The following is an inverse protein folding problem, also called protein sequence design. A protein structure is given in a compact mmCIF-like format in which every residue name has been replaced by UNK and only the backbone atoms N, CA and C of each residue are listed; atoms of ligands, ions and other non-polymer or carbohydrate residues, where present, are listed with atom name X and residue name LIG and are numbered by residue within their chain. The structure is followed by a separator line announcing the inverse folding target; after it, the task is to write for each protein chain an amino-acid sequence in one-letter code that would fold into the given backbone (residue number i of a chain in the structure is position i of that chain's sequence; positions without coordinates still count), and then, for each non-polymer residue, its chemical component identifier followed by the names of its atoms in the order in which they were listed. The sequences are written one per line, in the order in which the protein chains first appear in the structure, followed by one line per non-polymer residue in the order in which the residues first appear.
data_IF_530188432465
#
_entry.id   IF_530188432465
#
_cell.length_a   1.000
_cell.length_b   1.000
_cell.length_c   1.000
_cell.angle_alpha   90.00
_cell.angle_beta   90.00
_cell.angle_gamma   90.00
#
_symmetry.space_group_name_H-M   'P 1'
#
loop_
_entity.id
_entity.type
_entity.pdbx_description
1 polymer ?
#
# COMPACT_ATOMS: atom_id res chain seq x y z
N UNK A 1 14.81 1.79 24.15
CA UNK A 1 13.56 1.21 24.66
C UNK A 1 11.99 1.49 24.43
N UNK A 2 12.45 2.66 23.30
CA UNK A 2 11.04 3.53 22.58
C UNK A 2 10.34 2.48 22.40
N UNK A 3 10.70 1.02 21.57
CA UNK A 3 9.44 0.49 20.42
C UNK A 3 8.71 -0.52 21.51
N UNK A 4 9.31 -1.39 22.51
CA UNK A 4 8.68 -2.46 23.14
C UNK A 4 7.52 -1.42 24.20
N UNK A 5 7.80 -0.31 24.78
CA UNK A 5 6.46 0.25 25.18
C UNK A 5 5.78 1.54 24.32
N UNK A 6 6.27 1.95 23.12
CA UNK A 6 5.40 2.70 22.23
C UNK A 6 4.34 1.29 22.01
N UNK A 7 4.70 -0.15 21.37
CA UNK A 7 4.26 -1.24 20.65
C UNK A 7 2.99 -1.53 21.72
N UNK A 8 3.64 -1.68 22.98
CA UNK A 8 2.75 -1.91 24.22
C UNK A 8 2.11 -0.71 24.60
N UNK A 9 2.13 0.47 24.45
CA UNK A 9 1.24 1.31 24.98
C UNK A 9 -0.17 1.85 23.80
N UNK A 10 0.46 1.29 22.06
CA UNK A 10 -0.06 1.41 21.17
C UNK A 10 -1.38 0.13 21.59
N UNK A 11 -0.60 -1.28 21.77
CA UNK A 11 -1.44 -2.41 22.26
C UNK A 11 -2.52 -2.21 23.39
N UNK A 12 -1.93 -1.26 24.66
CA UNK A 12 -3.02 -1.46 25.35
C UNK A 12 -4.01 -0.50 25.46
N UNK A 13 -4.10 0.37 24.23
CA UNK A 13 -5.03 1.76 23.79
C UNK A 13 -5.73 0.96 23.27
N UNK A 14 -5.60 -0.16 22.25
CA UNK A 14 -6.64 -0.89 21.57
C UNK A 14 -7.38 -1.93 21.99
N UNK A 15 -7.05 -2.14 22.99
CA UNK A 15 -7.87 -2.94 24.23
C UNK A 15 -8.97 -1.86 25.01
N UNK A 16 -9.09 -0.69 25.07
CA UNK A 16 -10.08 0.10 25.36
C UNK A 16 -11.43 0.36 24.17
N UNK A 17 -10.65 -0.03 23.00
CA UNK A 17 -12.17 0.18 21.95
C UNK A 17 -12.39 -0.28 21.10
N UNK A 18 -12.76 -1.82 21.70
CA UNK A 18 -13.27 -2.47 21.35
C UNK A 18 -14.98 -1.98 21.29
N UNK A 19 -15.70 -2.03 19.90
CA UNK A 19 -17.35 -1.94 19.54
C UNK A 19 -17.89 -2.36 20.80
N UNK A 20 -19.44 -2.07 21.46
CA UNK A 20 -19.54 -2.45 22.40
C UNK A 20 -20.56 -3.42 21.87
N UNK A 21 -20.24 -4.99 21.94
CA UNK A 21 -21.07 -6.08 21.08
C UNK A 21 -22.10 -6.20 22.68
N UNK A 22 -23.44 -5.98 22.30
CA UNK A 22 -24.32 -6.58 23.39
C UNK A 22 -24.13 -8.05 23.91
N UNK A 23 -23.99 -7.77 25.10
CA UNK A 23 -23.88 -9.13 25.97
C UNK A 23 -25.03 -9.95 25.91
N UNK A 24 -26.02 -11.02 25.66
CA UNK A 24 -26.62 -11.41 26.15
C UNK A 24 -26.20 -12.59 26.63
N UNK A 25 -26.94 -12.02 28.46
CA UNK A 25 -26.49 -13.12 29.16
C UNK A 25 -26.46 -14.27 29.52
N UNK A 26 -25.08 -15.08 30.53
CA UNK A 26 -24.76 -16.08 30.97
C UNK A 26 -24.10 -16.00 31.98
N UNK A 27 -24.48 -16.24 33.46
CA UNK A 27 -24.03 -16.22 34.46
C UNK A 27 -22.69 -17.09 34.78
N UNK A 28 -21.89 -16.68 35.90
CA UNK A 28 -21.27 -17.82 37.06
C UNK A 28 -19.96 -17.97 36.62
N UNK A 29 -19.36 -16.49 37.47
CA UNK A 29 -18.52 -16.87 38.81
C UNK A 29 -17.23 -17.47 38.89
N UNK A 30 -16.49 -16.77 40.06
CA UNK A 30 -15.18 -16.95 40.88
C UNK A 30 -14.00 -18.01 40.25
N UNK A 31 -12.95 -17.09 40.63
CA UNK A 31 -11.48 -17.82 41.04
C UNK A 31 -10.38 -17.30 40.89
N UNK A 32 -10.18 -16.50 41.45
CA UNK A 32 -8.68 -15.24 41.57
C UNK A 32 -7.77 -16.28 41.28
N UNK A 33 -6.59 -16.16 41.08
CA UNK A 33 -5.25 -16.33 41.33
C UNK A 33 -3.74 -15.89 40.49
N UNK A 34 -2.67 -15.75 41.36
CA UNK A 34 -1.88 -14.62 40.62
C UNK A 34 -0.99 -15.09 40.14
N UNK A 35 -1.12 -14.66 38.63
CA UNK A 35 0.00 -15.19 37.72
C UNK A 35 1.32 -14.41 37.70
N UNK A 36 2.41 -15.04 37.90
CA UNK A 36 3.75 -14.72 37.79
C UNK A 36 3.91 -13.76 36.71
N UNK A 37 4.92 -12.93 36.03
CA UNK A 37 4.82 -12.59 34.94
C UNK A 37 6.78 -13.02 34.71
N UNK A 38 6.42 -14.26 33.83
CA UNK A 38 7.66 -15.09 33.15
C UNK A 38 7.07 -15.19 31.52
N UNK A 39 8.16 -13.79 30.45
CA UNK A 39 7.94 -14.37 29.74
C UNK A 39 6.60 -14.40 28.60
N UNK A 40 6.34 -12.96 28.14
CA UNK A 40 5.63 -13.39 27.23
C UNK A 40 6.15 -13.86 25.68
N UNK A 41 5.81 -15.09 25.21
CA UNK A 41 5.76 -15.76 24.28
C UNK A 41 5.17 -14.52 23.28
N UNK A 42 5.54 -14.16 22.34
CA UNK A 42 4.81 -13.28 21.61
C UNK A 42 3.45 -14.28 20.93
N UNK A 43 2.52 -14.16 20.73
CA UNK A 43 1.38 -14.81 20.27
C UNK A 43 0.79 -14.01 19.66
N UNK A 44 0.53 -14.96 18.32
CA UNK A 44 0.09 -14.39 16.92
C UNK A 44 -0.92 -13.25 17.28
N UNK A 45 -0.35 -11.67 16.74
CA UNK A 45 -0.96 -10.50 17.63
C UNK A 45 -1.14 -9.70 16.15
N UNK A 46 -0.77 -10.54 14.88
CA UNK A 46 -0.64 -9.45 13.70
C UNK A 46 -2.15 -9.55 12.73
N UNK A 47 -2.95 -10.19 13.53
CA UNK A 47 -4.51 -10.38 12.93
C UNK A 47 -5.22 -9.06 13.90
N UNK A 48 -4.68 -8.55 14.92
CA UNK A 48 -5.22 -7.96 15.41
C UNK A 48 -5.10 -6.41 14.89
N UNK A 49 -4.21 -6.34 13.26
CA UNK A 49 -4.30 -4.88 13.12
C UNK A 49 -4.69 -4.95 11.43
N UNK A 50 -4.78 -7.01 11.21
CA UNK A 50 -4.46 -7.36 9.76
C UNK A 50 -5.81 -6.93 9.18
N UNK A 51 -6.32 -6.78 7.66
CA UNK A 51 -7.54 -6.52 7.37
C UNK A 51 -7.96 -8.54 6.75
N UNK A 52 -8.52 -8.76 7.64
CA UNK A 52 -9.39 -10.36 7.58
C UNK A 52 -10.22 -10.17 6.23
N UNK A 53 -11.23 -10.96 5.54
CA UNK A 53 -11.74 -11.26 4.11
C UNK A 53 -10.65 -10.78 3.03
N UNK A 54 -9.88 -11.11 2.92
CA UNK A 54 -9.17 -10.74 1.76
C UNK A 54 -9.72 -11.52 0.56
N UNK A 55 -10.03 -10.15 -0.19
CA UNK A 55 -10.33 -10.36 -1.93
C UNK A 55 -9.23 -10.97 -2.71
N UNK A 56 -9.15 -11.87 -2.96
CA UNK A 56 -8.17 -12.55 -3.98
C UNK A 56 -8.61 -13.10 -5.00
N UNK A 57 -7.91 -13.44 -6.19
CA UNK A 57 -8.18 -13.96 -7.28
C UNK A 57 -7.76 -15.24 -7.84
N UNK A 58 -8.25 -16.19 -8.71
CA UNK A 58 -7.49 -17.46 -8.99
C UNK A 58 -6.52 -16.92 -10.24
N UNK A 59 -4.94 -17.54 -10.38
CA UNK A 59 -3.84 -17.34 -11.70
C UNK A 59 -4.48 -17.55 -13.03
N UNK A 60 -5.71 -17.79 -13.05
CA UNK A 60 -6.19 -17.32 -14.40
C UNK A 60 -7.63 -17.00 -14.45
N UNK A 61 -7.53 -16.02 -13.57
CA UNK A 61 -8.43 -14.88 -13.77
C UNK A 61 -7.77 -13.59 -15.13
N UNK A 62 -8.36 -13.62 -15.95
CA UNK A 62 -7.19 -12.50 -16.78
C UNK A 62 -6.89 -11.20 -16.21
N UNK A 63 -6.30 -10.69 -16.98
CA UNK A 63 -5.04 -9.01 -16.34
C UNK A 63 -6.81 -7.99 -16.25
N UNK A 64 -7.49 -7.91 -17.59
CA UNK A 64 -8.54 -7.24 -17.36
C UNK A 64 -9.42 -7.54 -15.90
N UNK A 65 -9.84 -8.59 -15.80
CA UNK A 65 -10.78 -9.16 -14.65
C UNK A 65 -10.50 -8.47 -13.38
N UNK A 66 -8.69 -8.97 -13.42
CA UNK A 66 -7.82 -8.04 -11.90
C UNK A 66 -8.07 -7.08 -12.07
N UNK A 67 -7.75 -6.03 -12.95
CA UNK A 67 -7.88 -4.44 -13.03
C UNK A 67 -9.21 -4.23 -12.40
N UNK A 68 -10.47 -4.87 -13.32
CA UNK A 68 -11.74 -4.72 -12.62
C UNK A 68 -12.08 -4.60 -11.16
N UNK A 69 -11.22 -5.47 -10.86
CA UNK A 69 -11.61 -5.87 -9.07
C UNK A 69 -10.51 -5.11 -8.61
N UNK A 70 -9.79 -4.59 -8.76
CA UNK A 70 -8.99 -3.85 -8.40
C UNK A 70 -9.32 -2.22 -8.55
N UNK A 71 -10.22 -1.80 -9.72
CA UNK A 71 -10.91 -0.62 -9.78
C UNK A 71 -11.82 -0.66 -8.86
N UNK A 72 -12.66 -1.83 -8.59
CA UNK A 72 -13.90 -1.64 -7.95
C UNK A 72 -14.02 -1.81 -6.61
N UNK A 73 -13.22 -2.31 -6.29
CA UNK A 73 -12.74 -2.31 -4.47
C UNK A 73 -11.71 -1.74 -3.89
N UNK A 74 -11.06 -0.86 -4.98
CA UNK A 74 -10.24 0.47 -4.20
C UNK A 74 -8.97 0.01 -4.31
N UNK A 75 -8.76 -1.45 -4.48
CA UNK A 75 -7.66 -2.22 -3.68
C UNK A 75 -6.19 -1.92 -4.79
N UNK A 76 -5.35 -2.01 -4.25
CA UNK A 76 -4.20 -1.28 -5.23
C UNK A 76 -3.21 -2.95 -5.28
N UNK A 77 -3.38 -3.49 -4.66
CA UNK A 77 -2.84 -4.91 -4.41
C UNK A 77 -3.98 -6.09 -4.20
N UNK A 78 -3.80 -7.23 -4.89
CA UNK A 78 -4.42 -8.76 -4.60
C UNK A 78 -4.04 -9.36 -4.63
N UNK A 79 -3.58 -10.34 -3.40
CA UNK A 79 -2.83 -11.54 -3.19
C UNK A 79 -3.85 -12.72 -4.46
N UNK A 80 -3.17 -13.25 -5.69
CA UNK A 80 -3.25 -14.44 -6.38
C UNK A 80 -3.20 -15.80 -5.72
N UNK A 81 -4.57 -16.41 -5.56
CA UNK A 81 -4.65 -17.93 -4.88
C UNK A 81 -5.88 -18.66 -5.63
N UNK A 82 -5.30 -20.19 -5.31
CA UNK A 82 -6.22 -20.96 -6.10
C UNK A 82 -8.11 -20.65 -5.50
N UNK A 83 -8.99 -21.08 -6.64
CA UNK A 83 -10.12 -20.86 -6.43
C UNK A 83 -10.79 -22.21 -5.49
N UNK A 84 -11.49 -21.63 -4.31
CA UNK A 84 -11.76 -22.88 -3.21
C UNK A 84 -10.77 -23.13 -2.48
N UNK A 85 -9.62 -23.94 -2.46
CA UNK A 85 -8.71 -23.55 -1.36
C UNK A 85 -7.99 -22.56 -0.85
N UNK A 86 -7.75 -21.20 -1.41
CA UNK A 86 -7.33 -20.13 -0.93
C UNK A 86 -5.94 -20.32 -0.74
N UNK A 87 -5.26 -21.27 -1.35
CA UNK A 87 -3.72 -21.73 -1.34
C UNK A 87 -3.33 -20.08 -2.23
N UNK A 88 -2.66 -19.43 -1.69
CA UNK A 88 -1.17 -18.86 -2.65
C UNK A 88 -0.65 -19.14 -3.70
N UNK A 89 -0.63 -18.21 -4.40
CA UNK A 89 0.55 -18.56 -5.73
C UNK A 89 0.82 -17.80 -6.12
N UNK A 90 0.35 -16.43 -5.75
CA UNK A 90 1.49 -15.47 -6.49
C UNK A 90 0.46 -13.86 -5.50
N UNK A 91 1.01 -12.53 -6.37
CA UNK A 91 0.29 -11.43 -5.67
C UNK A 91 0.73 -10.79 -6.84
N UNK A 92 -0.14 -9.68 -6.99
CA UNK A 92 -0.23 -8.19 -8.02
C UNK A 92 -0.42 -7.25 -7.75
N UNK A 93 0.38 -6.07 -7.75
CA UNK A 93 0.46 -4.97 -7.35
C UNK A 93 0.19 -3.71 -8.55
N UNK A 94 -0.53 -2.95 -8.02
CA UNK A 94 -1.17 -1.54 -9.56
C UNK A 94 -0.38 -1.32 -10.39
N UNK A 95 1.08 -1.45 -9.58
CA UNK A 95 2.55 -0.90 -10.76
C UNK A 95 2.87 -2.30 -11.67
N UNK A 96 2.73 -3.48 -11.15
CA UNK A 96 2.84 -4.89 -11.87
C UNK A 96 2.00 -4.05 -13.64
N UNK A 97 0.47 -3.75 -13.24
CA UNK A 97 -0.15 -3.43 -14.09
C UNK A 97 -0.15 -2.33 -14.91
N UNK A 98 0.43 -1.41 -14.21
CA UNK A 98 1.29 0.19 -15.14
C UNK A 98 2.17 -0.78 -15.82
N UNK A 99 3.23 -1.46 -15.32
CA UNK A 99 4.33 -1.95 -15.96
C UNK A 99 3.90 -2.52 -17.27
N UNK A 100 2.87 -3.42 -17.02
CA UNK A 100 2.52 -4.19 -18.70
C UNK A 100 1.76 -3.19 -19.32
N UNK A 101 0.92 -2.51 -19.39
CA UNK A 101 0.37 -0.91 -19.88
C UNK A 101 1.07 -0.27 -20.33
N UNK A 102 2.08 0.80 -19.64
CA UNK A 102 3.05 1.16 -19.84
C UNK A 102 4.52 1.21 -20.57
N UNK A 103 5.00 -0.18 -21.12
CA UNK A 103 6.38 -0.26 -21.55
C UNK A 103 7.21 -0.66 -19.86
N UNK A 104 6.81 -1.11 -19.59
CA UNK A 104 7.70 -1.70 -18.48
C UNK A 104 8.62 -2.93 -18.66
N UNK A 105 9.37 -3.51 -18.07
CA UNK A 105 9.38 -5.26 -18.00
C UNK A 105 8.28 -6.37 -18.72
N UNK A 106 6.92 -5.93 -17.85
CA UNK A 106 5.98 -7.09 -18.27
C UNK A 106 5.26 -6.74 -19.53
N UNK A 107 5.25 -5.53 -20.32
CA UNK A 107 4.76 -4.86 -21.32
C UNK A 107 5.77 -5.95 -22.43
N UNK A 108 6.89 -6.51 -22.10
CA UNK A 108 7.35 -7.96 -23.01
C UNK A 108 6.34 -8.77 -23.50
N UNK A 109 5.53 -9.39 -22.62
CA UNK A 109 4.01 -10.39 -23.41
C UNK A 109 3.50 -9.83 -23.99
N UNK A 110 3.05 -8.03 -24.23
CA UNK A 110 2.34 -7.53 -24.96
C UNK A 110 3.27 -7.47 -26.42
N UNK A 111 4.19 -7.30 -26.48
CA UNK A 111 5.14 -6.91 -27.88
C UNK A 111 5.82 -8.27 -28.58
N UNK A 112 5.28 -9.44 -27.59
CA UNK A 112 6.48 -10.97 -28.00
C UNK A 112 5.36 -11.54 -28.57
N UNK A 113 4.51 -11.73 -27.61
CA UNK A 113 3.00 -12.57 -28.16
C UNK A 113 1.78 -11.99 -28.61
N UNK A 114 1.81 -10.69 -28.43
CA UNK A 114 0.48 -9.97 -29.14
C UNK A 114 1.05 -8.86 -30.11
N UNK A 115 2.20 -8.97 -30.15
CA UNK A 115 2.24 -7.79 -31.27
C UNK A 115 2.46 -6.50 -31.78
N UNK A 116 2.15 -5.92 -29.93
CA UNK A 116 1.59 -4.89 -29.57
C UNK A 116 0.29 -4.41 -29.33
N UNK A 117 -1.01 -5.54 -29.49
CA UNK A 117 -2.05 -5.36 -29.09
C UNK A 117 -2.37 -5.51 -27.86
N UNK A 118 -2.68 -4.88 -27.07
CA UNK A 118 -2.69 -4.78 -25.51
C UNK A 118 -4.53 -4.96 -25.30
N UNK A 119 -5.28 -4.46 -26.10
CA UNK A 119 -6.57 -5.30 -25.88
C UNK A 119 -6.61 -6.55 -26.10
N UNK A 120 -5.66 -7.35 -27.13
CA UNK A 120 -5.76 -8.75 -27.17
C UNK A 120 -5.09 -9.12 -25.52
N UNK A 121 -3.78 -8.84 -25.32
CA UNK A 121 -3.11 -9.25 -24.05
C UNK A 121 -3.96 -9.04 -22.55
N UNK A 122 -4.43 -7.65 -22.54
CA UNK A 122 -5.20 -7.85 -21.52
C UNK A 122 -6.18 -9.37 -21.21
N UNK A 123 -6.65 -9.89 -22.12
CA UNK A 123 -7.15 -10.96 -21.73
C UNK A 123 -6.66 -12.32 -21.65
N UNK A 124 -5.22 -12.18 -21.59
CA UNK A 124 -4.49 -13.47 -20.74
C UNK A 124 -4.17 -13.09 -19.60
N UNK A 125 -4.16 -14.69 -18.92
CA UNK A 125 -3.76 -14.98 -17.27
C UNK A 125 -3.25 -13.88 -16.49
N UNK A 126 -3.92 -13.66 -15.49
CA UNK A 126 -2.97 -12.65 -14.37
C UNK A 126 -1.67 -13.67 -14.00
N UNK A 127 -1.72 -14.53 -14.46
CA UNK A 127 -0.54 -15.64 -13.69
C UNK A 127 0.72 -15.29 -14.42
N UNK A 128 0.62 -14.36 -15.87
CA UNK A 128 1.80 -14.51 -16.95
C UNK A 128 2.66 -12.90 -16.45
N UNK A 129 1.95 -12.49 -15.75
CA UNK A 129 2.25 -10.60 -14.82
C UNK A 129 2.22 -10.69 -13.23
N UNK A 130 2.15 -12.00 -12.60
CA UNK A 130 1.74 -11.54 -11.43
C UNK A 130 3.45 -11.45 -10.59
N UNK A 131 3.64 -11.43 -9.41
CA UNK A 131 5.00 -11.90 -8.88
C UNK A 131 4.99 -13.10 -7.71
N UNK A 132 5.33 -14.52 -8.42
CA UNK A 132 5.60 -15.53 -7.61
C UNK A 132 6.29 -15.87 -6.24
N UNK A 133 7.37 -15.26 -6.36
CA UNK A 133 7.70 -14.71 -5.17
C UNK A 133 7.34 -14.12 -3.86
N UNK A 134 6.38 -14.40 -3.49
CA UNK A 134 5.38 -13.70 -2.25
C UNK A 134 6.16 -13.57 -0.86
N UNK A 135 6.63 -12.74 -0.24
CA UNK A 135 6.82 -12.94 0.88
C UNK A 135 5.38 -12.77 2.01
N UNK A 136 5.11 -13.94 2.93
CA UNK A 136 4.19 -13.79 3.81
C UNK A 136 4.49 -14.06 5.26
N UNK A 137 3.16 -13.96 6.04
CA UNK A 137 3.05 -14.50 7.52
C UNK A 137 2.57 -15.26 7.61
N UNK A 138 2.13 -16.16 8.50
CA UNK A 138 1.70 -17.08 9.09
C UNK A 138 0.15 -16.01 10.53
N UNK A 139 -0.49 -16.69 10.59
CA UNK A 139 -1.72 -16.46 11.13
C UNK A 139 -1.16 -16.24 13.04
N UNK A 140 -0.29 -17.05 13.28
CA UNK A 140 0.59 -17.00 14.67
C UNK A 140 1.61 -16.12 14.70
N UNK A 141 2.06 -15.47 13.44
CA UNK A 141 3.41 -14.19 13.89
C UNK A 141 2.82 -12.91 14.13
N UNK A 142 4.05 -12.44 14.46
CA UNK A 142 3.95 -11.17 15.64
C UNK A 142 3.76 -9.72 14.72
N UNK A 143 3.78 -9.09 15.28
CA UNK A 143 3.74 -7.38 14.62
C UNK A 143 4.59 -7.02 14.28
N UNK A 144 5.89 -7.48 15.33
CA UNK A 144 7.38 -7.15 14.86
C UNK A 144 8.09 -8.27 13.78
N UNK A 145 7.58 -9.38 13.90
CA UNK A 145 8.06 -10.33 12.87
C UNK A 145 7.65 -9.87 11.36
N UNK A 146 6.15 -9.26 11.37
CA UNK A 146 5.72 -8.43 10.20
C UNK A 146 6.66 -6.89 9.70
N UNK A 147 7.22 -6.61 10.55
CA UNK A 147 7.49 -5.05 10.75
C UNK A 147 9.26 -5.59 9.96
N UNK A 148 10.08 -6.53 10.80
CA UNK A 148 11.10 -7.08 9.90
C UNK A 148 11.04 -7.65 8.74
N UNK A 149 10.49 -8.40 8.51
CA UNK A 149 9.95 -8.79 6.59
C UNK A 149 9.89 -8.03 5.74
N UNK A 150 8.80 -7.12 5.80
CA UNK A 150 8.79 -5.95 5.25
C UNK A 150 10.10 -4.45 5.07
N UNK A 151 10.59 -4.44 6.21
CA UNK A 151 12.29 -4.14 6.03
C UNK A 151 12.79 -4.52 5.07
N UNK A 152 13.01 -6.26 5.83
CA UNK A 152 14.02 -6.84 4.77
C UNK A 152 14.01 -7.03 3.40
N UNK A 153 13.11 -7.56 2.75
CA UNK A 153 12.19 -8.00 1.36
C UNK A 153 11.51 -6.67 0.90
N UNK A 154 11.62 -5.23 1.80
CA UNK A 154 11.15 -4.28 1.39
C UNK A 154 10.23 -4.09 0.45
N UNK A 155 9.01 -5.10 1.09
CA UNK A 155 7.85 -5.03 0.30
C UNK A 155 6.55 -4.20 1.00
N UNK A 156 5.62 -3.71 1.10
CA UNK A 156 4.58 -2.82 1.37
C UNK A 156 3.64 -3.55 1.90
N UNK A 157 3.05 -4.79 1.96
CA UNK A 157 2.47 -5.57 2.42
C UNK A 157 2.56 -7.17 2.82
N UNK A 158 1.91 -8.10 3.22
CA UNK A 158 2.23 -9.30 3.36
C UNK A 158 0.97 -9.76 3.78
N UNK A 159 0.38 -11.09 2.71
CA UNK A 159 -0.27 -11.93 2.61
C UNK A 159 -0.16 -12.96 4.23
N UNK A 160 -1.71 -12.72 4.71
CA UNK A 160 -1.08 -14.16 6.11
C UNK A 160 -1.85 -15.46 6.09
N UNK A 161 -1.22 -16.25 6.26
CA UNK A 161 -1.66 -17.67 5.84
C UNK A 161 -2.15 -18.44 7.07
N UNK A 162 -2.92 -19.22 7.02
CA UNK A 162 -3.64 -19.98 8.09
C UNK A 162 -2.59 -21.39 7.99
N UNK A 163 -3.02 -22.17 8.64
CA UNK A 163 -2.11 -23.34 8.77
C UNK A 163 -2.19 -24.64 7.76
N UNK A 164 -3.08 -24.51 7.05
CA UNK A 164 -3.44 -25.18 5.28
C UNK A 164 -3.34 -24.19 3.97
N UNK A 165 -1.70 -23.01 4.39
CA UNK A 165 -1.64 -22.36 3.94
C UNK A 165 -2.53 -21.35 2.58
N UNK A 166 -4.04 -21.49 3.33
CA UNK A 166 -4.75 -20.69 2.52
C UNK A 166 -4.78 -18.98 2.80
N UNK A 167 -4.73 -18.15 1.85
CA UNK A 167 -5.26 -16.53 2.68
C UNK A 167 -6.42 -16.14 3.65
N UNK A 168 -5.51 -15.81 4.36
CA UNK A 168 -6.75 -15.53 5.98
C UNK A 168 -6.73 -14.39 6.20
N UNK A 169 -5.37 -13.45 5.71
CA UNK A 169 -5.46 -11.85 6.03
C UNK A 169 -4.41 -11.43 5.24
N UNK A 170 -4.22 -10.00 5.30
CA UNK A 170 -3.56 -9.40 4.70
C UNK A 170 -2.73 -7.84 5.64
N UNK A 171 -1.71 -7.84 5.97
CA UNK A 171 -1.25 -6.64 6.49
C UNK A 171 -0.45 -6.18 5.44
N UNK A 172 -0.25 -4.49 5.70
CA UNK A 172 0.49 -3.68 5.18
C UNK A 172 0.90 -2.26 5.70
N UNK A 173 1.32 -1.13 5.17
CA UNK A 173 2.33 -0.25 5.32
C UNK A 173 1.16 0.74 6.22
N UNK A 174 0.12 0.86 5.86
CA UNK A 174 -0.78 1.59 6.16
C UNK A 174 -1.25 0.99 7.66
N UNK A 175 -1.43 -0.28 7.97
CA UNK A 175 -1.51 -0.95 9.22
C UNK A 175 -1.15 -0.37 10.32
N UNK A 176 0.40 -0.28 9.81
CA UNK A 176 1.35 0.21 10.83
C UNK A 176 1.54 2.04 10.94
N UNK A 177 1.28 2.48 10.10
CA UNK A 177 1.30 3.91 10.28
C UNK A 177 -0.08 4.22 11.26
N UNK A 178 -1.39 3.64 11.03
CA UNK A 178 -2.83 3.34 11.87
C UNK A 178 -1.94 3.33 13.43
N UNK A 179 -1.36 2.44 13.89
CA UNK A 179 -1.05 2.37 14.93
C UNK A 179 -0.22 3.71 15.74
N UNK A 180 0.45 4.43 14.68
CA UNK A 180 1.09 5.78 15.51
C UNK A 180 0.12 6.95 15.22
N UNK A 181 -0.91 6.89 14.71
CA UNK A 181 -1.91 7.64 14.30
C UNK A 181 -2.50 8.69 15.54
N UNK A 182 -1.95 9.57 15.93
CA UNK A 182 -2.43 10.53 16.98
C UNK A 182 -1.71 10.18 18.21
N UNK A 183 -0.48 9.75 18.12
CA UNK A 183 1.06 9.47 19.29
C UNK A 183 1.80 10.48 18.73
N UNK A 184 1.57 11.23 20.04
CA UNK A 184 3.07 12.41 20.01
C UNK A 184 4.64 10.87 20.07
N UNK A 185 5.19 11.07 18.95
CA UNK A 185 6.32 10.19 19.43
C UNK A 185 7.37 10.46 19.52
N UNK A 186 7.68 12.13 19.90
CA UNK A 186 8.74 13.21 19.64
C UNK A 186 10.04 13.19 18.55
N UNK A 187 9.18 12.37 17.71
CA UNK A 187 10.63 12.09 16.39
C UNK A 187 9.80 13.61 14.94
N UNK A 188 10.76 14.12 14.94
CA UNK A 188 10.61 14.88 13.95
C UNK A 188 10.37 14.22 12.23
N UNK A 189 9.74 14.73 11.55
CA UNK A 189 9.17 14.68 9.79
C UNK A 189 10.69 14.47 9.06
N UNK A 190 11.19 15.54 9.81
CA UNK A 190 12.49 15.78 8.78
C UNK A 190 13.96 14.47 8.87
N UNK A 191 13.86 13.75 10.09
CA UNK A 191 14.51 13.16 10.13
C UNK A 191 14.15 11.47 9.49
N UNK A 192 13.13 11.52 8.74
CA UNK A 192 12.35 10.39 7.86
C UNK A 192 12.29 10.49 6.64
N UNK A 193 11.65 11.57 6.66
CA UNK A 193 11.45 12.24 4.92
C UNK A 193 12.44 12.17 4.09
N UNK A 194 11.98 11.62 2.63
CA UNK A 194 12.93 11.37 1.43
C UNK A 194 13.22 12.83 1.18
N UNK A 195 14.37 13.75 0.85
CA UNK A 195 14.80 14.88 0.84
C UNK A 195 15.12 15.11 -1.06
N UNK A 196 15.17 13.65 -1.54
CA UNK A 196 15.55 14.09 -2.79
C UNK A 196 14.05 13.55 -4.09
N UNK A 197 13.44 14.56 -4.03
CA UNK A 197 11.82 14.05 -4.46
C UNK A 197 11.92 13.93 -5.79
N UNK A 198 11.52 13.20 -6.65
CA UNK A 198 11.81 13.23 -8.20
C UNK A 198 10.04 13.57 -8.29
N UNK A 199 10.12 14.33 -8.96
CA UNK A 199 8.93 15.26 -9.69
C UNK A 199 8.68 15.28 -11.43
N UNK A 200 7.57 15.13 -11.51
CA UNK A 200 7.39 15.62 -13.01
C UNK A 200 6.49 17.05 -13.22
N UNK A 201 6.58 17.31 -14.52
CA UNK A 201 6.14 18.86 -14.70
C UNK A 201 4.59 18.53 -15.36
N UNK A 202 3.33 19.28 -15.42
CA UNK A 202 1.67 18.77 -15.57
C UNK A 202 2.10 18.55 -17.04
N UNK A 203 2.54 18.64 -18.02
CA UNK A 203 2.81 18.45 -19.36
C UNK A 203 3.44 17.09 -19.57
N UNK A 204 3.87 16.33 -18.92
CA UNK A 204 4.84 15.31 -18.95
C UNK A 204 3.34 14.04 -19.40
N UNK A 205 3.72 13.38 -20.02
CA UNK A 205 2.67 12.41 -20.51
C UNK A 205 2.75 10.96 -19.84
N UNK A 206 1.36 10.35 -19.63
CA UNK A 206 0.79 9.04 -18.82
C UNK A 206 2.03 7.87 -18.60
N UNK A 207 2.52 7.91 -19.89
CA UNK A 207 3.67 6.34 -20.49
C UNK A 207 4.60 6.66 -19.79
N UNK A 208 5.41 8.36 -20.04
CA UNK A 208 6.58 9.01 -19.42
C UNK A 208 6.36 8.70 -17.82
N UNK A 209 5.35 9.27 -17.16
CA UNK A 209 5.72 9.04 -15.97
C UNK A 209 5.20 8.14 -14.98
N UNK A 210 4.64 6.94 -15.98
CA UNK A 210 3.95 5.45 -15.58
C UNK A 210 5.62 4.99 -15.92
N UNK A 211 6.32 4.84 -16.76
CA UNK A 211 7.32 4.52 -17.16
C UNK A 211 9.15 4.80 -15.79
N UNK A 212 8.45 6.70 -15.32
CA UNK A 212 9.76 6.78 -13.88
C UNK A 212 8.70 6.07 -12.81
N UNK A 213 7.94 6.01 -12.70
CA UNK A 213 7.38 5.09 -11.31
C UNK A 213 8.00 3.81 -11.30
N UNK A 214 7.83 3.03 -12.50
CA UNK A 214 8.57 1.34 -12.65
C UNK A 214 9.89 1.59 -12.34
N UNK A 215 10.81 2.70 -13.43
CA UNK A 215 12.07 2.48 -13.15
C UNK A 215 12.80 2.94 -11.82
N UNK A 216 12.29 3.70 -11.46
CA UNK A 216 12.81 3.83 -9.49
C UNK A 216 11.99 3.15 -8.23
N UNK A 217 10.66 2.59 -8.85
CA UNK A 217 9.81 1.78 -7.48
C UNK A 217 8.43 2.38 -7.02
N UNK A 218 8.75 4.21 -7.71
CA UNK A 218 7.72 5.06 -6.98
C UNK A 218 6.22 4.59 -7.63
N UNK A 219 5.04 4.36 -6.26
CA UNK A 219 3.48 4.44 -6.11
C UNK A 219 3.22 5.73 -6.92
N UNK A 220 3.98 6.76 -6.27
CA UNK A 220 2.88 7.97 -6.73
C UNK A 220 4.17 8.98 -7.12
N UNK A 221 4.06 9.91 -7.37
CA UNK A 221 4.66 10.96 -7.94
C UNK A 221 4.17 12.60 -7.87
N UNK A 222 4.81 13.80 -7.51
CA UNK A 222 4.34 14.61 -7.22
C UNK A 222 4.48 15.64 -8.51
N UNK A 223 3.58 16.50 -9.02
CA UNK A 223 3.22 17.22 -9.93
C UNK A 223 3.86 18.71 -10.02
N UNK A 224 4.87 19.04 -10.03
CA UNK A 224 5.57 20.63 -9.94
C UNK A 224 5.29 21.17 -10.98
N UNK A 225 4.87 22.72 -10.57
CA UNK A 225 5.48 23.88 -11.72
C UNK A 225 6.08 24.95 -11.64
N UNK A 226 6.75 25.26 -12.19
CA UNK A 226 7.80 26.37 -11.62
C UNK A 226 7.67 26.66 -10.28
N UNK A 227 8.91 25.24 -9.52
CA UNK A 227 8.82 24.65 -8.28
C UNK A 227 7.60 24.68 -6.73
N UNK A 228 6.06 25.12 -7.75
CA UNK A 228 5.30 24.96 -6.96
C UNK A 228 4.25 23.49 -7.48
N UNK A 229 3.64 22.81 -5.84
CA UNK A 229 3.32 21.63 -6.14
C UNK A 229 1.98 22.19 -6.79
N UNK A 230 1.41 21.39 -7.48
CA UNK A 230 0.06 21.43 -7.83
C UNK A 230 -0.73 20.16 -7.95
N UNK A 231 -0.30 19.13 -7.75
CA UNK A 231 -0.89 17.78 -7.58
C UNK A 231 0.35 16.51 -7.31
N UNK A 232 -0.68 15.63 -6.83
CA UNK A 232 0.25 14.15 -6.84
C UNK A 232 -0.50 13.40 -8.02
N UNK A 233 0.19 12.49 -8.53
CA UNK A 233 -0.18 11.18 -9.37
C UNK A 233 0.22 9.86 -8.74
N UNK A 234 -0.79 9.08 -8.62
CA UNK A 234 -0.42 7.61 -8.22
C UNK A 234 -0.58 6.66 -9.61
N UNK A 235 0.30 5.48 -9.11
CA UNK A 235 0.09 4.16 -10.33
C UNK A 235 -1.59 3.77 -10.32
N UNK A 236 -2.23 4.16 -9.20
CA UNK A 236 -3.50 3.84 -9.00
C UNK A 236 -4.15 5.23 -10.21
N UNK A 237 -4.04 6.40 -10.15
CA UNK A 237 -4.43 6.91 -10.72
C UNK A 237 -4.04 6.48 -12.40
N UNK A 238 -3.04 6.31 -12.75
CA UNK A 238 -2.66 5.72 -14.11
C UNK A 238 -3.51 4.56 -14.47
N UNK A 239 -3.54 4.05 -13.87
CA UNK A 239 -4.76 2.60 -13.82
C UNK A 239 -5.98 2.72 -13.95
N UNK A 240 -6.55 3.83 -13.00
CA UNK A 240 -7.73 4.45 -13.88
C UNK A 240 -8.11 4.45 -14.72
N UNK A 241 -7.49 5.16 -14.92
CA UNK A 241 -7.75 6.59 -16.15
C UNK A 241 -7.57 5.17 -17.60
N UNK A 242 -6.19 4.26 -17.37
CA UNK A 242 -6.47 3.52 -19.20
C UNK A 242 -7.60 2.45 -18.34
N UNK A 243 -7.75 1.71 -17.62
CA UNK A 243 -8.87 0.54 -17.00
C UNK A 243 -10.06 0.90 -16.83
N UNK A 244 -10.51 1.98 -16.95
CA UNK A 244 -11.93 2.44 -16.77
C UNK A 244 -12.60 2.58 -17.48
N UNK A 245 -12.64 2.66 -19.27
CA UNK A 245 -12.65 3.86 -20.29
C UNK A 245 -12.38 5.00 -20.19
N UNK A 246 -12.27 5.78 -19.05
CA UNK A 246 -11.90 7.48 -19.25
C UNK A 246 -11.30 7.63 -20.06
N UNK A 247 -9.81 7.21 -20.44
CA UNK A 247 -9.71 7.39 -21.82
C UNK A 247 -10.23 7.77 -23.13
N UNK A 248 -11.11 6.31 -23.35
CA UNK A 248 -11.61 6.63 -24.46
C UNK A 248 -13.02 7.80 -24.58
N UNK A 249 -13.41 8.03 -23.42
CA UNK A 249 -14.80 9.01 -23.06
C UNK A 249 -13.71 10.74 -23.35
N UNK A 250 -12.20 10.58 -23.03
CA UNK A 250 -11.47 11.85 -23.66
C UNK A 250 -11.24 11.90 -24.70
N UNK A 251 -11.21 10.85 -25.59
CA UNK A 251 -11.20 10.82 -27.09
C UNK A 251 -9.86 9.65 -27.69
N UNK A 252 -9.56 9.43 -26.50
CA UNK A 252 -8.23 8.13 -27.22
C UNK A 252 -8.85 7.01 -27.86
N UNK A 253 -7.71 7.23 -28.83
CA UNK A 253 -8.41 6.17 -29.91
C UNK A 253 -8.00 4.73 -29.62
N UNK A 254 -6.54 5.04 -28.97
CA UNK A 254 -5.91 3.54 -28.56
C UNK A 254 -5.01 3.82 -27.40
N UNK A 255 -4.38 2.96 -27.39
CA UNK A 255 -3.49 3.13 -25.69
C UNK A 255 -2.52 4.56 -26.56
N UNK A 256 -1.58 3.81 -27.69
CA UNK A 256 -0.53 5.26 -27.65
C UNK A 256 -1.29 6.73 -27.28
N UNK A 257 -2.68 7.13 -27.98
CA UNK A 257 -2.95 8.28 -27.43
C UNK A 257 -3.19 8.20 -25.72
N UNK A 258 -3.75 7.62 -25.59
CA UNK A 258 -3.85 7.66 -23.94
C UNK A 258 -2.68 7.60 -22.98
N UNK A 259 -1.71 7.28 -23.51
CA UNK A 259 -0.48 7.54 -22.64
C UNK A 259 0.52 8.46 -22.88
N UNK A 260 0.70 9.24 -24.18
CA UNK A 260 0.20 10.49 -24.65
C UNK A 260 -0.51 12.14 -23.94
N UNK A 261 -1.93 11.35 -23.35
CA UNK A 261 -1.89 12.43 -22.21
C UNK A 261 -1.01 12.53 -21.38
N UNK A 262 -1.08 14.36 -21.13
CA UNK A 262 -0.63 14.76 -19.84
C UNK A 262 -1.29 14.37 -18.79
N UNK A 263 -0.49 14.40 -17.64
CA UNK A 263 -0.58 13.99 -15.99
C UNK A 263 -1.38 15.28 -15.67
N UNK A 264 -1.49 16.25 -15.98
CA UNK A 264 -2.26 17.82 -15.25
C UNK A 264 -3.77 17.18 -15.61
N UNK A 265 -3.95 16.01 -16.08
CA UNK A 265 -5.84 15.72 -16.37
C UNK A 265 -5.93 14.77 -15.30
N UNK A 266 -4.68 13.74 -14.55
CA UNK A 266 -5.18 13.38 -13.51
C UNK A 266 -5.03 13.87 -12.23
N UNK A 267 -4.48 15.03 -11.85
CA UNK A 267 -4.31 15.80 -10.85
C UNK A 267 -5.99 16.22 -11.22
N UNK A 268 -6.57 16.24 -9.75
CA UNK A 268 -8.03 15.97 -9.42
C UNK A 268 -8.36 16.32 -8.26
N UNK A 269 -7.46 15.82 -7.09
CA UNK A 269 -7.90 15.85 -5.53
C UNK A 269 -7.06 17.10 -5.29
N UNK A 270 -7.17 17.87 -3.68
CA UNK A 270 -6.77 18.69 -2.87
C UNK A 270 -5.21 17.69 -2.84
N UNK A 271 -4.71 18.34 -2.44
CA UNK A 271 -2.92 17.84 -1.97
C UNK A 271 -2.55 17.95 -0.46
N UNK A 272 -3.04 16.90 0.03
CA UNK A 272 -2.44 17.19 1.76
C UNK A 272 -1.21 16.87 2.18
N UNK A 273 -0.67 17.98 2.38
CA UNK A 273 1.09 18.48 2.95
C UNK A 273 1.11 18.68 3.98
N UNK A 274 2.28 18.95 4.73
CA UNK A 274 2.66 18.81 6.05
C UNK A 274 3.75 19.84 5.80
N UNK A 275 4.69 20.41 6.93
CA UNK A 275 6.13 20.85 6.91
C UNK A 275 7.13 19.60 7.83
N UNK A 276 8.18 20.05 7.73
CA UNK A 276 8.83 19.32 8.19
C UNK A 276 9.50 18.73 9.78
N UNK A 277 9.02 20.28 10.54
CA UNK A 277 9.22 20.35 11.62
C UNK A 277 8.21 19.57 12.70
N UNK A 278 6.85 19.16 12.28
CA UNK A 278 6.21 18.08 12.63
C UNK A 278 6.52 16.76 13.12
N UNK A 279 5.64 16.45 14.27
CA UNK A 279 5.84 15.05 14.77
C UNK A 279 5.01 14.17 13.52
N UNK A 280 5.57 12.78 13.63
CA UNK A 280 5.67 11.83 12.67
C UNK A 280 4.09 11.32 12.76
N UNK A 281 3.74 11.29 14.37
CA UNK A 281 2.64 10.95 14.57
C UNK A 281 1.19 11.88 14.35
N UNK A 282 1.43 12.89 14.15
CA UNK A 282 0.84 14.00 13.76
C UNK A 282 0.58 13.91 11.90
N UNK A 283 1.55 13.71 11.77
CA UNK A 283 1.66 12.72 10.07
C UNK A 283 1.06 12.08 9.88
N UNK A 284 0.77 10.88 10.69
CA UNK A 284 0.43 9.90 10.95
C UNK A 284 -0.95 10.17 10.46
N UNK A 285 -1.96 10.58 11.70
CA UNK A 285 -3.23 10.93 11.75
C UNK A 285 -3.94 11.77 10.60
N UNK A 286 -2.82 12.67 9.95
CA UNK A 286 -3.23 13.45 8.82
C UNK A 286 -3.76 12.65 7.93
N UNK A 287 -2.75 11.50 7.67
CA UNK A 287 -2.59 10.40 6.33
C UNK A 287 -4.26 9.59 6.94
N UNK A 288 -4.20 9.39 7.53
CA UNK A 288 -5.24 8.10 8.29
C UNK A 288 -6.39 9.15 7.86
N UNK A 289 -6.73 10.22 8.42
CA UNK A 289 -7.84 11.24 7.98
C UNK A 289 -8.46 11.99 7.00
N UNK A 290 -7.02 11.18 5.99
CA UNK A 290 -7.14 12.00 4.50
C UNK A 290 -7.66 10.83 3.71
N UNK A 291 -7.34 9.53 3.86
CA UNK A 291 -6.78 8.13 3.20
C UNK A 291 -5.80 8.41 2.05
N UNK A 292 -5.26 9.34 2.41
CA UNK A 292 -3.49 9.49 1.59
C UNK A 292 -2.45 8.31 2.17
N UNK A 293 -1.74 7.94 1.30
CA UNK A 293 -0.61 7.40 1.95
C UNK A 293 0.55 7.81 1.87
N UNK A 294 0.64 9.30 1.73
CA UNK A 294 2.11 10.37 1.27
C UNK A 294 1.75 11.60 1.58
N UNK A 295 2.31 12.54 2.49
CA UNK A 295 2.45 13.96 2.60
C UNK A 295 4.00 14.41 2.18
N UNK A 296 3.82 15.28 0.84
CA UNK A 296 4.41 16.10 0.53
C UNK A 296 5.11 17.15 1.80
N UNK A 297 6.16 17.13 1.65
CA UNK A 297 6.48 17.97 2.95
C UNK A 297 6.91 19.53 1.99
N UNK A 298 6.46 20.80 2.12
CA UNK A 298 6.47 22.13 2.19
C UNK A 298 6.69 22.91 2.74
N UNK A 299 8.03 23.09 2.67
CA UNK A 299 8.36 24.44 3.68
C UNK A 299 9.41 26.28 2.98
N UNK A 300 8.56 27.24 3.82
CA UNK A 300 8.84 28.47 2.97
C UNK A 300 7.83 28.28 1.45
N UNK A 301 7.08 27.39 0.99
CA UNK A 301 6.05 27.43 -0.11
C UNK A 301 6.58 26.29 -1.14
N UNK A 302 8.23 25.40 -1.17
CA UNK A 302 8.61 25.07 -1.52
C UNK A 302 8.77 23.34 -1.12
N UNK A 303 8.73 22.58 -2.24
CA UNK A 303 8.55 21.30 -2.22
C UNK A 303 9.95 20.42 -1.56
N UNK A 304 9.73 20.82 -0.05
CA UNK A 304 11.34 20.26 0.42
C UNK A 304 11.93 18.44 0.42
N UNK A 305 10.44 17.42 1.09
CA UNK A 305 10.61 16.18 0.58
C UNK A 305 8.90 15.71 0.61
N UNK A 306 9.32 14.52 1.05
CA UNK A 306 7.95 13.39 0.79
C UNK A 306 8.33 12.73 2.51
N UNK A 307 6.91 12.42 2.41
CA UNK A 307 6.87 11.30 3.98
C UNK A 307 5.44 10.46 3.15
N UNK A 308 5.79 8.82 3.25
CA UNK A 308 5.36 8.06 2.62
C UNK A 308 4.90 6.77 3.85
N UNK A 309 3.72 6.16 4.22
CA UNK A 309 3.68 4.60 4.49
C UNK A 309 4.67 4.03 5.19
N UNK A 310 5.68 3.97 4.12
CA UNK A 310 6.78 2.90 4.66
C UNK A 310 7.61 3.66 5.58
N UNK A 311 7.80 5.17 5.66
CA UNK A 311 8.68 5.76 6.55
C UNK A 311 8.27 5.30 8.27
N UNK A 312 7.05 5.07 8.07
CA UNK A 312 6.54 4.81 9.53
C UNK A 312 6.91 3.20 10.26
N UNK A 313 7.08 1.92 9.57
CA UNK A 313 7.80 1.00 8.87
C UNK A 313 9.43 1.50 10.09
N UNK A 314 10.09 2.22 8.94
CA UNK A 314 11.39 2.48 9.61
C UNK A 314 11.02 2.86 10.73
N UNK A 315 10.06 4.05 11.32
CA UNK A 315 9.88 4.47 12.53
C UNK A 315 10.03 3.13 13.89
N UNK A 316 9.39 1.79 13.22
CA UNK A 316 8.56 1.21 14.54
C UNK A 316 9.63 0.02 14.30
N UNK A 317 11.01 0.41 13.21
CA UNK A 317 12.17 -0.85 13.46
C UNK A 317 13.20 0.31 14.10
N UNK A 318 13.66 1.33 14.28
CA UNK A 318 14.71 1.83 14.26
C UNK A 318 15.30 1.60 15.61
N UNK A 319 14.34 1.09 16.49
CA UNK A 319 14.74 1.32 17.90
C UNK A 319 15.72 0.12 18.11
N UNK A 320 16.72 -0.25 17.69
CA UNK A 320 17.48 -1.16 17.71
C UNK A 320 19.14 -0.65 18.24
N UNK A 321 19.50 0.03 18.91
CA UNK A 321 20.38 1.23 19.26
C UNK A 321 20.45 1.38 20.94
#
# INVERSE_FOLDING_TARGET
MITRDLLGDVMKRQRTTKPRITMVGGALDRGGDKLNAHAAVHHGDILAIATEDVVTVPPTTSIMSTVKTMLNQGFRRIPIADAGTQQLRGSIVCRDIVDFLCGGPRHSLVTNRFGGNILAAVNEEVREIMETDVAYLYTNSSIEDALELMKDVNVGYLPILDKDESVSGIVTEQDFMHLVAGIEIGTSIADYMSTNVTTVEPDATIGTTGKLMIDNGFRRIPVVKNDILIGIVTAFDILRFLGSGEALTKGATGIDDALSVPVKTLVGREVIWTTSDGDIGDAAEMMAENGVGSLPIIDDGVLTGMLTERDFVRVLTTSRR
#
